data_IF_964244655740
#
_entry.id   IF_964244655740
#
_cell.length_a   1.000
_cell.length_b   1.000
_cell.length_c   1.000
_cell.angle_alpha   90.00
_cell.angle_beta   90.00
_cell.angle_gamma   90.00
#
_symmetry.space_group_name_H-M   'P 1'
#
loop_
_entity.id
_entity.type
_entity.pdbx_description
1 polymer ?
#
# COMPACT_ATOMS: atom_id res chain seq x y z
N UNK A 1 -20.56 7.14 26.96
CA UNK A 1 -19.36 5.94 27.37
C UNK A 1 -18.16 6.18 26.29
N UNK A 2 -17.11 6.58 26.51
CA UNK A 2 -16.35 6.06 25.77
C UNK A 2 -15.75 4.55 26.09
N UNK A 3 -16.17 4.10 24.93
CA UNK A 3 -15.87 2.80 25.09
C UNK A 3 -14.29 2.29 25.05
N UNK A 4 -13.80 2.34 26.22
CA UNK A 4 -12.30 1.83 26.16
C UNK A 4 -11.43 0.82 25.24
N UNK A 5 -10.66 1.08 24.10
CA UNK A 5 -10.34 0.02 23.11
C UNK A 5 -10.26 -1.18 23.67
N UNK A 6 -10.64 -1.78 22.71
CA UNK A 6 -10.76 -3.09 22.87
C UNK A 6 -9.23 -3.99 22.23
N UNK A 7 -8.10 -3.98 22.84
CA UNK A 7 -6.45 -4.41 22.55
C UNK A 7 -6.95 -5.74 22.61
N UNK A 8 -6.44 -5.98 21.03
CA UNK A 8 -6.52 -7.66 21.24
C UNK A 8 -7.34 -7.91 19.90
N UNK A 9 -8.39 -7.68 19.07
CA UNK A 9 -8.86 -8.00 18.08
C UNK A 9 -8.02 -8.62 16.86
N UNK A 10 -8.48 -9.41 16.17
CA UNK A 10 -8.25 -10.34 15.42
C UNK A 10 -7.40 -9.57 13.85
N UNK A 11 -8.06 -8.61 14.16
CA UNK A 11 -7.44 -7.45 12.65
C UNK A 11 -5.86 -7.03 13.68
N UNK A 12 -6.22 -6.55 14.37
CA UNK A 12 -4.80 -6.10 15.20
C UNK A 12 -3.86 -6.98 15.38
N UNK A 13 -4.46 -8.12 15.24
CA UNK A 13 -3.13 -9.40 15.77
C UNK A 13 -2.27 -9.65 14.08
N UNK A 14 -3.50 -9.50 12.97
CA UNK A 14 -2.72 -9.74 11.80
C UNK A 14 -2.43 -8.46 11.48
N UNK A 15 -2.82 -7.34 11.72
CA UNK A 15 -1.97 -5.88 11.59
C UNK A 15 -0.08 -6.19 11.71
N UNK A 16 -0.36 -6.97 12.62
CA UNK A 16 1.15 -6.85 13.08
C UNK A 16 1.88 -8.65 12.57
N UNK A 17 1.35 -8.75 11.91
CA UNK A 17 2.28 -9.81 11.25
C UNK A 17 3.34 -9.64 10.09
N UNK A 18 4.57 -9.80 10.48
CA UNK A 18 5.85 -9.48 9.49
C UNK A 18 5.39 -9.40 8.09
N UNK A 19 4.80 -10.22 7.35
CA UNK A 19 4.51 -10.44 6.05
C UNK A 19 3.70 -9.54 5.64
N UNK A 20 2.75 -9.19 6.57
CA UNK A 20 1.55 -8.04 5.82
C UNK A 20 2.51 -6.56 5.67
N UNK A 21 3.56 -6.34 6.92
CA UNK A 21 4.07 -5.38 6.94
C UNK A 21 5.18 -5.28 5.56
N UNK A 22 5.78 -6.26 5.31
CA UNK A 22 6.76 -6.37 4.04
C UNK A 22 5.64 -6.28 2.57
N UNK A 23 4.79 -6.83 2.81
CA UNK A 23 3.60 -7.01 1.21
C UNK A 23 3.11 -5.13 1.45
N UNK A 24 2.69 -4.72 2.13
CA UNK A 24 2.70 -3.23 2.55
C UNK A 24 4.11 -2.51 1.58
N UNK A 25 5.37 -2.68 2.19
CA UNK A 25 6.35 -1.54 2.25
C UNK A 25 6.91 -1.53 0.63
N UNK A 26 6.55 -3.42 0.27
CA UNK A 26 6.95 -3.28 -1.24
C UNK A 26 5.86 -2.61 -2.12
N UNK A 27 4.41 -2.35 -1.44
CA UNK A 27 3.60 -1.88 -2.15
C UNK A 27 3.73 -0.50 -2.36
N UNK A 28 4.49 0.42 -1.53
CA UNK A 28 4.87 1.80 -1.06
C UNK A 28 5.47 2.04 -2.01
N UNK A 29 6.89 1.73 -2.13
CA UNK A 29 7.94 1.49 -2.48
C UNK A 29 7.85 1.78 -4.29
N UNK A 30 6.73 0.96 -4.55
CA UNK A 30 7.00 0.72 -6.09
C UNK A 30 5.67 2.10 -6.48
N UNK A 31 5.13 2.16 -5.33
CA UNK A 31 4.16 3.48 -5.77
C UNK A 31 5.19 5.19 -5.74
N UNK A 32 5.43 5.11 -4.67
CA UNK A 32 6.39 5.83 -4.40
C UNK A 32 7.17 6.27 -5.71
N UNK A 33 8.07 4.91 -6.51
CA UNK A 33 9.18 5.10 -7.40
C UNK A 33 7.97 5.75 -8.71
N UNK A 34 6.68 5.39 -9.03
CA UNK A 34 5.57 5.78 -10.17
C UNK A 34 5.46 7.36 -9.63
N UNK A 35 5.42 7.95 -8.83
CA UNK A 35 5.24 8.80 -8.37
C UNK A 35 6.55 9.93 -8.63
N UNK A 36 7.70 9.31 -8.44
CA UNK A 36 9.26 10.35 -8.80
C UNK A 36 8.71 9.96 -10.31
N UNK A 37 9.18 9.04 -11.07
CA UNK A 37 9.08 8.87 -12.56
C UNK A 37 8.01 9.85 -13.09
N UNK A 38 6.99 9.80 -12.77
CA UNK A 38 6.09 11.21 -13.01
C UNK A 38 6.42 12.55 -13.26
N UNK A 39 7.31 13.27 -12.35
CA UNK A 39 8.01 14.12 -12.40
C UNK A 39 9.10 13.98 -12.94
N UNK A 40 9.96 13.24 -13.15
CA UNK A 40 11.51 12.73 -13.87
C UNK A 40 11.52 13.63 -15.15
N UNK A 41 10.61 14.03 -16.06
CA UNK A 41 10.73 14.40 -17.43
C UNK A 41 9.23 14.71 -18.11
N UNK A 42 9.48 15.20 -19.05
CA UNK A 42 7.85 16.06 -19.64
C UNK A 42 7.69 14.91 -20.90
N UNK A 43 7.29 13.87 -20.82
CA UNK A 43 6.87 12.87 -21.97
C UNK A 43 5.35 12.08 -22.01
N UNK A 44 4.94 11.82 -22.89
CA UNK A 44 3.65 11.14 -22.81
C UNK A 44 3.80 9.49 -22.09
N UNK A 45 5.06 8.92 -22.66
CA UNK A 45 5.55 7.73 -22.46
C UNK A 45 5.95 7.56 -21.43
N UNK A 46 6.62 8.14 -20.17
CA UNK A 46 6.77 8.58 -19.02
C UNK A 46 5.55 8.67 -18.29
N UNK A 47 4.93 9.29 -18.42
CA UNK A 47 3.48 9.61 -17.73
C UNK A 47 2.67 8.53 -17.85
N UNK A 48 2.55 7.65 -18.81
CA UNK A 48 1.60 6.40 -18.78
C UNK A 48 2.44 5.49 -18.30
N UNK A 49 3.96 5.37 -18.09
CA UNK A 49 4.66 4.25 -17.46
C UNK A 49 4.28 4.36 -16.03
N UNK A 50 4.72 5.80 -15.22
CA UNK A 50 4.45 6.72 -14.04
C UNK A 50 3.16 5.96 -13.49
N UNK A 51 1.67 5.80 -14.00
CA UNK A 51 0.69 6.06 -13.63
C UNK A 51 0.53 4.60 -13.68
N UNK A 52 1.03 3.68 -14.55
CA UNK A 52 0.86 2.05 -14.16
C UNK A 52 1.56 1.52 -13.21
N UNK A 53 2.80 2.33 -13.11
CA UNK A 53 3.46 1.50 -12.10
C UNK A 53 2.63 2.20 -10.56
N UNK A 54 2.20 3.30 -10.64
CA UNK A 54 1.56 3.93 -9.27
C UNK A 54 0.05 2.91 -8.81
N UNK A 55 -0.46 2.62 -10.12
CA UNK A 55 -1.67 1.75 -10.11
C UNK A 55 -1.28 0.64 -9.61
N UNK A 56 -0.22 -0.14 -9.87
CA UNK A 56 0.20 -1.73 -9.70
C UNK A 56 0.94 -1.45 -8.12
N UNK A 57 1.35 -0.52 -7.83
CA UNK A 57 1.88 -0.53 -6.47
C UNK A 57 1.03 -0.15 -4.94
N UNK A 58 -0.18 0.99 -5.75
CA UNK A 58 -1.35 0.65 -4.97
C UNK A 58 -2.08 -0.35 -5.08
N UNK A 59 -2.26 -0.85 -5.83
CA UNK A 59 -3.02 -2.37 -5.91
C UNK A 59 -2.79 -3.36 -5.04
N UNK A 60 -1.25 -3.37 -4.78
CA UNK A 60 -0.15 -4.58 -3.85
C UNK A 60 -0.58 -4.02 -2.02
N UNK A 61 -0.28 -1.99 -2.00
CA UNK A 61 -0.74 -1.87 -0.87
C UNK A 61 -1.80 -2.50 -0.33
N UNK A 62 -3.21 -1.72 -1.08
CA UNK A 62 -4.75 -2.32 -0.90
C UNK A 62 -4.53 -3.86 -0.70
N UNK A 63 -3.87 -4.99 -1.33
CA UNK A 63 -3.73 -6.14 -1.12
C UNK A 63 -3.20 -6.36 0.26
N UNK A 64 -2.61 -5.77 0.89
CA UNK A 64 -1.91 -5.78 2.26
C UNK A 64 -3.36 -5.08 3.08
N UNK A 65 -3.44 -4.10 2.65
CA UNK A 65 -5.19 -3.55 3.94
C UNK A 65 -6.03 -4.79 4.14
N UNK A 66 -6.41 -5.45 2.82
CA UNK A 66 -7.39 -6.01 3.15
C UNK A 66 -7.34 -7.10 3.48
N UNK A 67 -5.86 -7.99 3.44
CA UNK A 67 -5.49 -8.80 4.25
C UNK A 67 -5.52 -8.68 5.89
N UNK A 68 -5.26 -7.50 6.34
CA UNK A 68 -5.78 -6.81 7.72
C UNK A 68 -7.26 -6.75 7.92
N UNK A 69 -8.25 -6.73 7.09
CA UNK A 69 -8.86 -6.13 7.08
C UNK A 69 -9.87 -7.89 7.33
N UNK A 70 -9.61 -8.73 6.59
CA UNK A 70 -9.80 -10.22 6.69
C UNK A 70 -11.09 -10.32 5.30
N UNK A 71 -11.42 -9.07 4.98
CA UNK A 71 -12.01 -8.89 3.30
C UNK A 71 -11.77 -9.63 2.19
#
# INVERSE_FOLDING_TARGET
MAQKPIHNTESMKRANEVSIYKLMAVGILISVLGVYLRFAGDSMTLSIVSWAILFIGSFIACKGVFKILAA
#
